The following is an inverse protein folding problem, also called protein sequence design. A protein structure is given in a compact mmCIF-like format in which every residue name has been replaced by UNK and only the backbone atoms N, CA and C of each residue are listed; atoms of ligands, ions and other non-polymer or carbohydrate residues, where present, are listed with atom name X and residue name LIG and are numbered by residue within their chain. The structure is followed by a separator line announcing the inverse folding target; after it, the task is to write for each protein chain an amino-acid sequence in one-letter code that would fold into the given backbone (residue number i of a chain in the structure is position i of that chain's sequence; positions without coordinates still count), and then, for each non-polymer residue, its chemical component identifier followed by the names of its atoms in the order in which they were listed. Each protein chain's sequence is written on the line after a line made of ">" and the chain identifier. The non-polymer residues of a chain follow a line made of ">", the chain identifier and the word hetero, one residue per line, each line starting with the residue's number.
data_IF_177028120873
#
_entry.id   IF_177028120873
#
_cell.length_a   1.000
_cell.length_b   1.000
_cell.length_c   1.000
_cell.angle_alpha   90.00
_cell.angle_beta   90.00
_cell.angle_gamma   90.00
#
_symmetry.space_group_name_H-M   'P 1'
#
loop_
_entity.id
_entity.type
_entity.pdbx_description
1 polymer ?
#
# COMPACT_ATOMS: atom_id res chain seq x y z
N UNK A 1 14.11 -14.56 -2.46
CA UNK A 1 12.91 -14.59 -2.27
C UNK A 1 12.44 -12.82 -2.93
N UNK A 2 11.11 -12.62 -3.91
CA UNK A 2 11.00 -10.95 -4.02
C UNK A 2 9.85 -10.35 -2.87
N UNK A 3 10.46 -9.43 -2.36
CA UNK A 3 9.70 -8.29 -1.19
C UNK A 3 9.29 -7.06 -1.90
N UNK A 4 8.02 -7.10 -1.85
CA UNK A 4 7.07 -5.85 -1.58
C UNK A 4 7.40 -5.31 -0.74
N UNK A 5 6.47 -3.66 -0.64
CA UNK A 5 6.51 -2.29 0.47
C UNK A 5 5.16 -2.38 0.33
N UNK A 6 4.55 -1.83 1.23
CA UNK A 6 3.56 -1.29 1.67
C UNK A 6 3.19 -0.41 2.55
N UNK A 7 3.44 1.56 2.22
CA UNK A 7 3.19 2.56 2.85
C UNK A 7 3.27 3.67 2.23
N UNK A 8 3.10 4.55 2.74
CA UNK A 8 3.15 6.03 2.69
C UNK A 8 4.36 6.55 1.43
N UNK A 9 4.11 6.60 0.06
CA UNK A 9 5.54 6.63 -0.39
C UNK A 9 6.10 8.23 -0.69
N UNK A 10 6.81 8.33 0.11
CA UNK A 10 7.74 9.52 0.67
C UNK A 10 6.76 10.68 0.26
N UNK A 11 5.93 10.97 1.18
CA UNK A 11 4.61 12.39 1.08
C UNK A 11 4.69 12.31 2.44
N UNK A 12 4.16 13.96 2.37
CA UNK A 12 3.57 14.50 3.87
C UNK A 12 1.96 13.85 4.33
N UNK A 13 2.08 13.86 5.46
CA UNK A 13 0.67 13.57 5.79
C UNK A 13 -0.76 14.97 5.82
N UNK A 14 -1.45 14.48 4.97
CA UNK A 14 -2.99 15.25 4.78
C UNK A 14 -3.44 15.48 5.81
N UNK A 15 -4.38 16.69 6.21
CA UNK A 15 -5.44 16.60 6.53
C UNK A 15 -7.18 15.63 5.93
N UNK A 16 -7.70 15.13 6.49
CA UNK A 16 -8.28 13.93 6.23
C UNK A 16 -8.97 13.31 7.16
N UNK A 17 -9.97 12.31 6.77
CA UNK A 17 -10.76 11.06 7.74
C UNK A 17 -9.88 10.12 7.88
N UNK A 18 -9.48 9.20 8.65
CA UNK A 18 -8.29 8.43 8.77
C UNK A 18 -9.03 7.30 7.61
N UNK A 19 -10.42 6.96 7.26
CA UNK A 19 -10.53 5.73 5.92
C UNK A 19 -10.13 6.65 4.54
N UNK A 20 -10.58 7.65 4.55
CA UNK A 20 -9.96 8.35 3.00
C UNK A 20 -8.52 8.28 2.81
N UNK A 21 -7.63 9.06 4.13
CA UNK A 21 -6.26 8.76 4.11
C UNK A 21 -5.81 7.36 3.68
N UNK A 22 -6.12 6.43 4.62
CA UNK A 22 -6.01 4.76 4.28
C UNK A 22 -6.03 5.11 2.72
N UNK A 23 -7.27 4.63 2.35
CA UNK A 23 -7.41 4.58 0.23
C UNK A 23 -6.23 5.33 -0.13
N UNK A 24 -6.12 6.45 -0.18
CA UNK A 24 -5.35 7.25 -0.78
C UNK A 24 -3.55 6.79 -0.74
N UNK A 25 -3.48 6.59 0.42
CA UNK A 25 -1.90 5.82 0.63
C UNK A 25 -2.21 4.59 0.42
N UNK A 26 -3.16 3.74 0.22
CA UNK A 26 -3.56 2.73 -0.66
C UNK A 26 -3.24 1.42 0.26
N UNK A 27 -2.96 1.98 1.94
CA UNK A 27 -2.86 1.19 3.09
C UNK A 27 -4.19 0.27 3.24
N UNK A 28 -4.91 -0.42 2.43
CA UNK A 28 -5.80 -0.79 2.51
C UNK A 28 -5.55 -2.26 1.89
N UNK A 29 -6.89 -3.60 2.36
CA UNK A 29 -6.82 -4.36 2.22
C UNK A 29 -6.35 -5.17 0.83
N UNK A 30 -6.49 -4.04 -0.37
CA UNK A 30 -6.78 -4.48 -1.97
C UNK A 30 -5.23 -4.57 -2.23
N UNK A 31 -4.86 -3.03 -1.80
CA UNK A 31 -3.70 -2.92 -2.35
C UNK A 31 -2.34 -4.12 -1.35
N UNK A 32 -2.48 -4.13 -0.44
CA UNK A 32 -1.65 -5.26 0.48
C UNK A 32 -1.70 -6.81 -0.56
N UNK A 33 -3.09 -7.28 -1.12
CA UNK A 33 -3.22 -8.42 -2.23
C UNK A 33 -2.44 -7.95 -3.26
N UNK A 34 -2.58 -7.00 -3.54
CA UNK A 34 -1.74 -6.70 -5.30
C UNK A 34 -0.56 -7.00 -4.97
N UNK A 35 -0.10 -6.32 -4.07
CA UNK A 35 1.33 -6.42 -3.62
C UNK A 35 1.88 -7.45 -3.35
N UNK A 36 0.98 -8.76 -2.64
CA UNK A 36 1.68 -10.21 -2.44
C UNK A 36 1.35 -10.67 -3.61
N UNK A 37 0.45 -10.84 -4.47
CA UNK A 37 0.40 -11.42 -6.24
C UNK A 37 1.61 -10.80 -6.69
N UNK A 38 2.45 -9.94 -6.69
CA UNK A 38 3.44 -9.24 -7.57
C UNK A 38 4.87 -10.03 -7.28
N UNK A 39 4.74 -9.89 -5.81
CA UNK A 39 5.80 -10.77 -4.97
C UNK A 39 5.53 -12.18 -5.48
N UNK A 40 4.76 -12.70 -5.34
CA UNK A 40 4.23 -14.18 -6.02
C UNK A 40 4.67 -14.23 -7.17
N UNK A 41 4.44 -13.78 -8.31
CA UNK A 41 4.55 -13.67 -9.71
C UNK A 41 6.36 -13.50 -9.89
N UNK A 42 7.08 -12.82 -9.17
CA UNK A 42 8.63 -12.71 -9.08
C UNK A 42 9.54 -13.54 -8.71
N UNK A 43 8.79 -14.89 -8.11
CA UNK A 43 9.57 -15.79 -7.48
C UNK A 43 9.52 -16.96 -8.80
#
# INVERSE_FOLDING_TARGET
>A
APLEYVGVNDSFGESGTPTQLLEKYGLNAANIVEKAKIALKRK
#
